data_IF_868123571813
#
_entry.id   IF_868123571813
#
_cell.length_a   1.000
_cell.length_b   1.000
_cell.length_c   1.000
_cell.angle_alpha   90.00
_cell.angle_beta   90.00
_cell.angle_gamma   90.00
#
_symmetry.space_group_name_H-M   'P 1'
#
loop_
_entity.id
_entity.type
_entity.pdbx_description
1 polymer ?
2 non-polymer ?
3 water ?
#
# COMPACT_ATOMS: atom_id res chain seq x y z
N UNK A 1 28.90 -12.69 0.39
CA UNK A 1 28.47 -13.99 -0.23
C UNK A 1 28.00 -13.78 -1.68
N UNK A 2 26.74 -13.40 -1.86
CA UNK A 2 26.18 -13.18 -3.19
C UNK A 2 26.49 -11.76 -3.66
N UNK A 3 26.78 -11.60 -4.95
CA UNK A 3 27.11 -10.29 -5.48
C UNK A 3 25.89 -9.41 -5.77
N UNK A 4 26.12 -8.10 -5.77
CA UNK A 4 25.06 -7.15 -6.04
C UNK A 4 24.54 -7.37 -7.45
N UNK A 5 25.47 -7.66 -8.37
CA UNK A 5 25.09 -7.91 -9.75
C UNK A 5 24.08 -9.05 -9.81
N UNK A 6 24.36 -10.12 -9.10
CA UNK A 6 23.48 -11.28 -9.08
C UNK A 6 22.11 -10.97 -8.46
N UNK A 7 22.08 -10.18 -7.39
CA UNK A 7 20.80 -9.83 -6.77
C UNK A 7 19.96 -9.01 -7.73
N UNK A 8 20.61 -8.07 -8.43
CA UNK A 8 19.90 -7.24 -9.39
C UNK A 8 19.39 -8.05 -10.57
N UNK A 9 20.15 -9.05 -10.99
CA UNK A 9 19.74 -9.87 -12.12
C UNK A 9 18.54 -10.74 -11.74
N UNK A 10 18.59 -11.33 -10.54
CA UNK A 10 17.50 -12.18 -10.08
C UNK A 10 16.20 -11.39 -9.91
N UNK A 11 16.27 -10.24 -9.25
CA UNK A 11 15.06 -9.45 -9.04
C UNK A 11 14.48 -9.03 -10.38
N UNK A 12 15.34 -8.58 -11.28
CA UNK A 12 14.92 -8.16 -12.61
C UNK A 12 14.20 -9.31 -13.33
N UNK A 13 14.69 -10.54 -13.18
CA UNK A 13 14.07 -11.68 -13.83
C UNK A 13 12.69 -11.97 -13.27
N UNK A 14 12.46 -11.61 -12.01
CA UNK A 14 11.15 -11.84 -11.39
C UNK A 14 10.10 -11.00 -12.11
N UNK A 15 10.48 -9.79 -12.53
CA UNK A 15 9.56 -8.92 -13.24
C UNK A 15 9.50 -9.31 -14.71
N UNK A 16 10.63 -9.74 -15.26
CA UNK A 16 10.68 -10.15 -16.66
C UNK A 16 9.77 -11.35 -16.88
N UNK A 17 9.88 -12.35 -16.00
CA UNK A 17 9.08 -13.56 -16.10
C UNK A 17 7.59 -13.30 -15.90
N UNK A 18 7.24 -12.25 -15.18
CA UNK A 18 5.84 -11.93 -14.97
C UNK A 18 5.36 -11.17 -16.20
N UNK A 19 6.30 -10.87 -17.09
CA UNK A 19 5.99 -10.14 -18.31
C UNK A 19 5.29 -8.82 -18.02
N UNK A 20 5.95 -7.99 -17.22
CA UNK A 20 5.44 -6.69 -16.87
C UNK A 20 6.63 -5.78 -16.60
N UNK A 21 6.38 -4.52 -16.30
CA UNK A 21 7.46 -3.58 -16.01
C UNK A 21 7.23 -3.06 -14.59
N UNK A 22 8.26 -3.12 -13.77
CA UNK A 22 8.10 -2.65 -12.41
C UNK A 22 9.40 -2.47 -11.66
N UNK A 23 9.27 -1.92 -10.44
CA UNK A 23 10.40 -1.67 -9.58
C UNK A 23 10.03 -2.02 -8.15
N UNK A 24 11.04 -2.30 -7.32
CA UNK A 24 10.83 -2.63 -5.92
C UNK A 24 11.89 -1.84 -5.13
N UNK A 25 11.44 -0.83 -4.38
CA UNK A 25 12.36 -0.04 -3.59
C UNK A 25 12.42 -0.58 -2.16
N UNK A 26 13.64 -0.89 -1.71
CA UNK A 26 13.90 -1.40 -0.37
C UNK A 26 14.61 -0.32 0.43
N UNK A 27 14.24 -0.14 1.69
CA UNK A 27 14.89 0.88 2.50
C UNK A 27 15.48 0.26 3.76
N UNK A 28 16.81 0.30 3.86
CA UNK A 28 17.50 -0.23 5.04
C UNK A 28 18.13 0.94 5.76
N UNK A 29 17.52 1.33 6.87
CA UNK A 29 18.01 2.47 7.61
C UNK A 29 17.59 3.69 6.82
N UNK A 30 18.55 4.47 6.34
CA UNK A 30 18.22 5.65 5.57
C UNK A 30 18.56 5.45 4.08
N UNK A 31 19.02 4.26 3.73
CA UNK A 31 19.42 3.97 2.35
C UNK A 31 18.36 3.30 1.48
N UNK A 32 18.07 3.92 0.35
CA UNK A 32 17.10 3.38 -0.60
C UNK A 32 17.81 2.54 -1.64
N UNK A 33 17.22 1.41 -2.01
CA UNK A 33 17.79 0.54 -3.03
C UNK A 33 16.68 0.23 -4.01
N UNK A 34 16.98 0.44 -5.29
CA UNK A 34 16.03 0.22 -6.36
C UNK A 34 16.37 -1.03 -7.16
N UNK A 35 15.41 -1.95 -7.25
CA UNK A 35 15.57 -3.20 -7.99
C UNK A 35 14.41 -3.37 -8.97
N UNK A 36 14.58 -4.26 -9.93
CA UNK A 36 13.51 -4.50 -10.89
C UNK A 36 13.97 -4.43 -12.32
N UNK A 37 13.02 -4.36 -13.25
CA UNK A 37 13.36 -4.29 -14.66
C UNK A 37 12.97 -2.95 -15.30
N UNK A 38 12.60 -1.97 -14.48
CA UNK A 38 12.22 -0.64 -14.98
C UNK A 38 12.51 0.40 -13.90
N UNK A 39 13.78 0.47 -13.49
CA UNK A 39 14.20 1.37 -12.43
C UNK A 39 13.71 2.82 -12.51
N UNK A 40 13.50 3.32 -13.72
CA UNK A 40 13.05 4.70 -13.90
C UNK A 40 11.68 4.97 -13.30
N UNK A 41 10.97 3.91 -12.94
CA UNK A 41 9.65 4.09 -12.33
C UNK A 41 9.76 4.61 -10.90
N UNK A 42 10.92 4.44 -10.28
CA UNK A 42 11.13 4.86 -8.89
C UNK A 42 10.64 6.27 -8.56
N UNK A 43 10.86 7.23 -9.46
CA UNK A 43 10.43 8.60 -9.20
C UNK A 43 9.31 9.13 -10.07
N UNK A 44 8.51 8.22 -10.63
CA UNK A 44 7.37 8.65 -11.43
C UNK A 44 6.11 8.58 -10.59
N UNK A 45 5.14 9.43 -10.90
CA UNK A 45 3.89 9.47 -10.16
C UNK A 45 2.84 8.50 -10.70
N UNK A 46 2.08 7.92 -9.78
CA UNK A 46 1.00 6.99 -10.12
C UNK A 46 -0.07 7.15 -9.06
N UNK A 47 -1.31 6.76 -9.39
CA UNK A 47 -2.38 6.86 -8.42
C UNK A 47 -2.05 5.82 -7.34
N UNK A 48 -2.31 6.13 -6.07
CA UNK A 48 -2.01 5.19 -4.99
C UNK A 48 -2.96 3.99 -4.91
N UNK A 49 -4.13 4.12 -5.52
CA UNK A 49 -5.13 3.05 -5.50
C UNK A 49 -5.37 2.62 -4.05
N UNK A 50 -5.62 1.34 -3.83
CA UNK A 50 -5.89 0.88 -2.46
C UNK A 50 -4.80 1.07 -1.42
N UNK A 51 -3.58 1.48 -1.81
CA UNK A 51 -2.56 1.68 -0.80
C UNK A 51 -2.96 2.90 0.03
N UNK A 52 -3.85 3.71 -0.53
CA UNK A 52 -4.33 4.89 0.17
C UNK A 52 -5.17 4.51 1.39
N UNK A 53 -5.71 3.29 1.40
CA UNK A 53 -6.53 2.85 2.51
C UNK A 53 -5.81 2.97 3.84
N UNK A 54 -4.48 2.85 3.83
CA UNK A 54 -3.70 2.98 5.05
C UNK A 54 -3.87 4.39 5.62
N UNK A 55 -3.75 5.39 4.76
CA UNK A 55 -3.89 6.77 5.21
C UNK A 55 -5.37 7.11 5.46
N UNK A 56 -6.26 6.51 4.68
CA UNK A 56 -7.69 6.73 4.84
C UNK A 56 -8.05 6.25 6.26
N UNK A 57 -7.54 5.07 6.63
CA UNK A 57 -7.79 4.52 7.96
C UNK A 57 -7.21 5.39 9.08
N UNK A 58 -5.99 5.90 8.89
CA UNK A 58 -5.35 6.77 9.89
C UNK A 58 -6.19 8.03 10.13
N UNK A 59 -6.62 8.65 9.03
CA UNK A 59 -7.42 9.87 9.10
C UNK A 59 -8.78 9.65 9.78
N UNK A 60 -9.50 8.61 9.35
CA UNK A 60 -10.80 8.34 9.93
C UNK A 60 -10.72 8.03 11.41
N UNK A 61 -9.72 7.26 11.81
CA UNK A 61 -9.57 6.88 13.21
C UNK A 61 -9.15 8.05 14.10
N UNK A 62 -8.25 8.88 13.59
CA UNK A 62 -7.79 10.04 14.35
C UNK A 62 -8.88 11.05 14.59
N UNK A 63 -9.68 11.28 13.55
CA UNK A 63 -10.76 12.25 13.63
C UNK A 63 -12.11 11.65 14.09
N UNK A 64 -12.03 10.47 14.69
CA UNK A 64 -13.21 9.77 15.22
C UNK A 64 -14.37 9.54 14.25
N UNK A 65 -14.07 9.16 13.03
CA UNK A 65 -15.10 8.90 12.05
C UNK A 65 -15.46 7.43 12.11
N UNK A 66 -14.74 6.68 12.94
CA UNK A 66 -14.97 5.26 13.11
C UNK A 66 -14.06 4.69 14.19
N UNK A 67 -14.36 3.48 14.63
CA UNK A 67 -13.56 2.79 15.64
C UNK A 67 -13.07 1.50 15.00
N UNK A 68 -12.09 0.85 15.61
CA UNK A 68 -11.56 -0.39 15.05
C UNK A 68 -12.50 -1.59 15.21
N UNK A 69 -13.59 -1.44 15.95
CA UNK A 69 -14.51 -2.54 16.13
C UNK A 69 -15.85 -2.30 15.44
N UNK A 70 -16.06 -1.08 14.97
CA UNK A 70 -17.30 -0.73 14.29
C UNK A 70 -17.55 -1.61 13.07
N UNK A 71 -18.76 -2.14 12.96
CA UNK A 71 -19.11 -2.99 11.82
C UNK A 71 -19.78 -2.15 10.75
N UNK A 72 -19.19 -2.11 9.57
CA UNK A 72 -19.77 -1.37 8.45
C UNK A 72 -20.70 -2.35 7.74
N UNK A 73 -22.00 -2.12 7.87
CA UNK A 73 -22.98 -2.99 7.25
C UNK A 73 -23.03 -2.89 5.74
N UNK A 74 -23.17 -4.04 5.09
CA UNK A 74 -23.29 -4.09 3.65
C UNK A 74 -24.69 -3.55 3.38
N UNK A 75 -24.82 -2.62 2.45
CA UNK A 75 -26.11 -2.02 2.16
C UNK A 75 -27.03 -2.92 1.32
N UNK A 76 -26.54 -4.08 0.92
CA UNK A 76 -27.35 -4.99 0.13
C UNK A 76 -27.28 -4.82 -1.36
N UNK A 77 -26.50 -3.84 -1.82
CA UNK A 77 -26.37 -3.61 -3.26
C UNK A 77 -25.23 -4.45 -3.81
N UNK A 78 -25.38 -4.91 -5.04
CA UNK A 78 -24.36 -5.74 -5.66
C UNK A 78 -23.02 -5.02 -5.64
N UNK A 79 -21.98 -5.77 -5.31
CA UNK A 79 -20.65 -5.20 -5.28
C UNK A 79 -19.79 -5.98 -6.24
N UNK A 80 -18.67 -5.41 -6.65
CA UNK A 80 -17.78 -6.06 -7.60
C UNK A 80 -17.41 -7.51 -7.27
N UNK A 81 -17.28 -7.83 -5.99
CA UNK A 81 -16.92 -9.20 -5.57
C UNK A 81 -17.82 -9.68 -4.44
N UNK A 82 -18.21 -10.96 -4.46
CA UNK A 82 -19.08 -11.54 -3.44
C UNK A 82 -18.49 -11.40 -2.03
N UNK A 83 -17.16 -11.47 -1.94
CA UNK A 83 -16.49 -11.35 -0.65
C UNK A 83 -16.75 -9.98 -0.02
N UNK A 84 -17.17 -9.01 -0.83
CA UNK A 84 -17.45 -7.67 -0.31
C UNK A 84 -18.91 -7.51 0.13
N UNK A 85 -19.77 -8.44 -0.25
CA UNK A 85 -21.18 -8.33 0.12
C UNK A 85 -21.44 -8.86 1.53
N UNK A 86 -20.81 -8.22 2.50
CA UNK A 86 -20.96 -8.60 3.90
C UNK A 86 -20.60 -7.43 4.78
N UNK A 87 -20.93 -7.59 6.06
CA UNK A 87 -20.67 -6.58 7.08
C UNK A 87 -19.24 -6.77 7.55
N UNK A 88 -18.47 -5.69 7.63
CA UNK A 88 -17.10 -5.84 8.08
C UNK A 88 -16.50 -4.65 8.80
N UNK A 89 -15.41 -4.91 9.51
CA UNK A 89 -14.70 -3.87 10.24
C UNK A 89 -13.68 -3.26 9.28
N UNK A 90 -13.09 -2.15 9.69
CA UNK A 90 -12.08 -1.47 8.89
C UNK A 90 -10.97 -2.47 8.57
N UNK A 91 -10.58 -3.25 9.57
CA UNK A 91 -9.53 -4.24 9.42
C UNK A 91 -9.82 -5.36 8.43
N UNK A 92 -11.06 -5.84 8.42
CA UNK A 92 -11.43 -6.90 7.49
C UNK A 92 -11.51 -6.27 6.09
N UNK A 93 -11.98 -5.03 6.03
CA UNK A 93 -12.10 -4.33 4.76
C UNK A 93 -10.71 -4.02 4.18
N UNK A 94 -9.73 -3.87 5.05
CA UNK A 94 -8.35 -3.59 4.63
C UNK A 94 -7.78 -4.85 3.98
N UNK A 95 -8.00 -5.99 4.64
CA UNK A 95 -7.49 -7.27 4.14
C UNK A 95 -8.15 -7.65 2.82
N UNK A 96 -9.44 -7.35 2.70
CA UNK A 96 -10.19 -7.64 1.48
C UNK A 96 -10.11 -6.48 0.50
N UNK A 97 -9.56 -5.36 0.95
CA UNK A 97 -9.46 -4.18 0.11
C UNK A 97 -10.87 -3.80 -0.40
N UNK A 98 -11.83 -3.78 0.52
CA UNK A 98 -13.21 -3.44 0.19
C UNK A 98 -13.40 -1.94 0.06
N UNK A 99 -13.29 -1.45 -1.17
CA UNK A 99 -13.42 -0.03 -1.49
C UNK A 99 -14.68 0.63 -0.95
N UNK A 100 -15.83 -0.07 -1.01
CA UNK A 100 -17.08 0.53 -0.50
C UNK A 100 -16.97 1.01 0.94
N UNK A 101 -16.35 0.18 1.78
CA UNK A 101 -16.19 0.54 3.19
C UNK A 101 -15.33 1.78 3.32
N UNK A 102 -14.25 1.85 2.55
CA UNK A 102 -13.37 3.01 2.64
C UNK A 102 -13.92 4.24 1.93
N UNK A 103 -14.88 4.05 1.03
CA UNK A 103 -15.48 5.20 0.38
C UNK A 103 -16.43 5.82 1.42
N UNK A 104 -17.10 4.96 2.17
CA UNK A 104 -18.01 5.42 3.22
C UNK A 104 -17.20 6.19 4.25
N UNK A 105 -16.07 5.64 4.67
CA UNK A 105 -15.21 6.30 5.64
C UNK A 105 -14.73 7.65 5.14
N UNK A 106 -14.39 7.73 3.85
CA UNK A 106 -13.92 8.99 3.28
C UNK A 106 -15.03 10.01 3.30
N UNK A 107 -16.25 9.58 2.99
CA UNK A 107 -17.39 10.48 2.99
C UNK A 107 -17.67 10.99 4.40
N UNK A 108 -17.44 10.17 5.41
CA UNK A 108 -17.66 10.61 6.78
C UNK A 108 -16.66 11.74 7.06
N UNK A 109 -15.41 11.49 6.68
CA UNK A 109 -14.35 12.47 6.89
C UNK A 109 -14.69 13.77 6.14
N UNK A 110 -15.20 13.65 4.92
CA UNK A 110 -15.56 14.83 4.16
C UNK A 110 -14.40 15.40 3.37
N UNK A 111 -14.72 16.01 2.23
CA UNK A 111 -13.70 16.60 1.36
C UNK A 111 -12.76 17.57 2.07
N UNK A 112 -13.33 18.53 2.80
CA UNK A 112 -12.53 19.53 3.49
C UNK A 112 -11.53 18.96 4.49
N UNK A 113 -11.98 18.06 5.33
CA UNK A 113 -11.10 17.46 6.33
C UNK A 113 -10.05 16.59 5.66
N UNK A 114 -10.48 15.83 4.65
CA UNK A 114 -9.60 14.94 3.93
C UNK A 114 -8.47 15.72 3.26
N UNK A 115 -8.81 16.77 2.53
CA UNK A 115 -7.80 17.57 1.85
C UNK A 115 -6.82 18.16 2.85
N UNK A 116 -7.33 18.56 4.01
CA UNK A 116 -6.50 19.15 5.04
C UNK A 116 -5.59 18.10 5.67
N UNK A 117 -6.08 16.88 5.83
CA UNK A 117 -5.27 15.82 6.44
C UNK A 117 -4.24 15.26 5.47
N UNK A 118 -4.58 15.22 4.19
CA UNK A 118 -3.64 14.71 3.21
C UNK A 118 -2.51 15.72 3.04
N UNK A 119 -2.86 17.00 3.14
CA UNK A 119 -1.88 18.08 3.04
C UNK A 119 -0.95 18.00 4.25
N UNK A 120 -1.51 17.78 5.43
CA UNK A 120 -0.74 17.70 6.66
C UNK A 120 0.26 16.54 6.72
N UNK A 121 -0.12 15.36 6.27
CA UNK A 121 0.82 14.23 6.30
C UNK A 121 1.73 14.29 5.09
N UNK A 122 1.41 15.17 4.15
CA UNK A 122 2.23 15.35 2.96
C UNK A 122 2.35 14.08 2.11
N UNK A 123 1.20 13.51 1.76
CA UNK A 123 1.12 12.28 0.98
C UNK A 123 1.14 12.57 -0.52
N UNK A 124 2.15 12.04 -1.22
CA UNK A 124 2.27 12.24 -2.66
C UNK A 124 2.21 13.70 -3.11
N UNK A 125 1.42 13.99 -4.13
CA UNK A 125 1.29 15.37 -4.62
C UNK A 125 0.25 16.11 -3.79
N UNK A 126 -0.27 15.42 -2.77
CA UNK A 126 -1.26 15.95 -1.83
C UNK A 126 -2.54 16.59 -2.41
N UNK A 127 -2.84 16.33 -3.67
CA UNK A 127 -4.04 16.92 -4.26
C UNK A 127 -5.14 15.88 -4.44
N UNK A 128 -6.31 16.13 -3.83
CA UNK A 128 -7.43 15.19 -3.94
C UNK A 128 -8.57 15.67 -4.81
N UNK A 129 -8.49 16.91 -5.29
CA UNK A 129 -9.54 17.42 -6.15
C UNK A 129 -10.88 17.69 -5.50
N UNK A 130 -11.96 17.41 -6.22
CA UNK A 130 -13.31 17.67 -5.72
C UNK A 130 -14.16 16.44 -5.39
N UNK A 131 -13.70 15.23 -5.73
CA UNK A 131 -14.44 14.01 -5.44
C UNK A 131 -13.81 13.26 -4.27
N UNK A 132 -14.39 13.40 -3.09
CA UNK A 132 -13.86 12.76 -1.87
C UNK A 132 -13.87 11.23 -1.86
N UNK A 133 -14.65 10.61 -2.72
CA UNK A 133 -14.74 9.16 -2.72
C UNK A 133 -14.03 8.38 -3.82
N UNK A 134 -13.16 9.02 -4.58
CA UNK A 134 -12.43 8.30 -5.64
C UNK A 134 -11.13 8.97 -6.09
N UNK A 135 -10.68 9.97 -5.34
CA UNK A 135 -9.46 10.67 -5.73
C UNK A 135 -8.22 9.79 -5.74
N UNK A 136 -8.25 8.72 -4.96
CA UNK A 136 -7.11 7.82 -4.89
C UNK A 136 -7.22 6.70 -5.92
N UNK A 137 -8.30 6.70 -6.68
CA UNK A 137 -8.52 5.66 -7.68
C UNK A 137 -8.30 6.11 -9.11
N UNK A 138 -8.69 7.33 -9.43
CA UNK A 138 -8.55 7.83 -10.80
C UNK A 138 -7.91 9.19 -10.87
N UNK A 139 -7.27 9.61 -9.78
CA UNK A 139 -6.65 10.92 -9.76
C UNK A 139 -7.55 11.88 -9.03
N UNK A 140 -7.11 13.13 -8.79
CA UNK A 140 -5.79 13.64 -9.17
C UNK A 140 -4.64 13.27 -8.23
N UNK A 141 -4.93 12.53 -7.16
CA UNK A 141 -3.87 12.14 -6.23
C UNK A 141 -2.89 11.17 -6.89
N UNK A 142 -1.60 11.49 -6.78
CA UNK A 142 -0.54 10.65 -7.36
C UNK A 142 0.60 10.60 -6.35
N UNK A 143 1.41 9.55 -6.43
CA UNK A 143 2.53 9.40 -5.52
C UNK A 143 3.57 8.52 -6.21
N UNK A 144 4.84 8.70 -5.84
CA UNK A 144 5.91 7.91 -6.44
C UNK A 144 6.29 6.74 -5.54
N UNK A 145 6.91 5.70 -6.13
CA UNK A 145 7.35 4.53 -5.37
C UNK A 145 8.30 4.90 -4.23
N UNK A 146 9.08 5.96 -4.44
CA UNK A 146 10.00 6.44 -3.41
C UNK A 146 9.23 7.07 -2.26
N UNK A 147 8.18 7.82 -2.58
CA UNK A 147 7.36 8.44 -1.56
C UNK A 147 6.59 7.37 -0.78
N UNK A 148 6.24 6.28 -1.46
CA UNK A 148 5.51 5.20 -0.81
C UNK A 148 6.36 4.48 0.23
N UNK A 149 7.61 4.13 -0.09
CA UNK A 149 8.44 3.47 0.92
C UNK A 149 8.68 4.40 2.09
N UNK A 150 8.83 5.69 1.81
CA UNK A 150 9.07 6.65 2.88
C UNK A 150 7.83 6.76 3.75
N UNK A 151 6.66 6.62 3.14
CA UNK A 151 5.43 6.67 3.93
C UNK A 151 5.38 5.41 4.76
N UNK A 152 5.75 4.28 4.15
CA UNK A 152 5.75 3.01 4.84
C UNK A 152 6.76 3.05 5.97
N UNK A 153 7.89 3.72 5.72
CA UNK A 153 8.96 3.84 6.70
C UNK A 153 8.46 4.62 7.90
N UNK A 154 7.78 5.72 7.65
CA UNK A 154 7.24 6.54 8.71
C UNK A 154 6.23 5.76 9.56
N UNK A 155 5.29 5.08 8.90
CA UNK A 155 4.27 4.33 9.61
C UNK A 155 4.87 3.21 10.46
N UNK A 156 5.79 2.45 9.88
CA UNK A 156 6.42 1.34 10.60
C UNK A 156 7.13 1.83 11.87
N UNK A 157 7.58 3.09 11.84
CA UNK A 157 8.28 3.67 12.99
C UNK A 157 7.41 4.69 13.74
N UNK A 158 6.11 4.66 13.50
CA UNK A 158 5.18 5.57 14.15
C UNK A 158 5.62 7.04 14.06
N UNK A 159 6.15 7.45 12.91
CA UNK A 159 6.59 8.82 12.73
C UNK A 159 5.58 9.73 12.04
N UNK A 160 4.47 9.17 11.58
CA UNK A 160 3.47 10.00 10.92
C UNK A 160 2.83 10.90 11.97
N UNK A 161 2.31 12.05 11.54
CA UNK A 161 1.67 12.98 12.48
C UNK A 161 0.26 12.54 12.95
N UNK A 162 0.22 11.44 13.67
CA UNK A 162 -1.01 10.90 14.23
C UNK A 162 -0.65 10.32 15.59
N UNK A 163 -1.62 10.19 16.48
CA UNK A 163 -1.36 9.64 17.81
C UNK A 163 -0.69 8.27 17.63
N UNK A 164 0.07 7.86 18.64
CA UNK A 164 0.73 6.57 18.59
C UNK A 164 -0.29 5.44 18.45
N UNK A 165 -1.38 5.52 19.21
CA UNK A 165 -2.42 4.50 19.18
C UNK A 165 -3.06 4.37 17.80
N UNK A 166 -3.34 5.49 17.16
CA UNK A 166 -3.94 5.48 15.84
C UNK A 166 -3.06 4.68 14.87
N UNK A 167 -1.76 4.96 14.87
CA UNK A 167 -0.84 4.24 13.98
C UNK A 167 -0.76 2.75 14.32
N UNK A 168 -0.79 2.42 15.62
CA UNK A 168 -0.75 1.02 16.03
C UNK A 168 -2.02 0.30 15.61
N UNK A 169 -3.14 0.99 15.70
CA UNK A 169 -4.42 0.39 15.32
C UNK A 169 -4.37 0.00 13.85
N UNK A 170 -3.91 0.93 13.00
CA UNK A 170 -3.83 0.67 11.58
C UNK A 170 -2.77 -0.37 11.21
N UNK A 171 -1.64 -0.37 11.90
CA UNK A 171 -0.60 -1.33 11.59
C UNK A 171 -1.03 -2.77 11.81
N UNK A 172 -1.86 -3.00 12.84
CA UNK A 172 -2.34 -4.34 13.13
C UNK A 172 -3.23 -4.87 12.01
N UNK A 173 -3.81 -3.96 11.25
CA UNK A 173 -4.70 -4.33 10.13
C UNK A 173 -3.93 -4.78 8.90
N UNK A 174 -2.62 -4.52 8.86
CA UNK A 174 -1.80 -4.82 7.69
C UNK A 174 -0.94 -6.08 7.68
N UNK A 175 -1.11 -6.96 8.66
CA UNK A 175 -0.31 -8.20 8.70
C UNK A 175 -0.80 -9.17 7.64
N UNK A 176 0.01 -9.42 6.61
CA UNK A 176 -0.38 -10.34 5.56
C UNK A 176 0.42 -11.62 5.47
N UNK A 177 1.53 -11.70 6.19
CA UNK A 177 2.31 -12.93 6.13
C UNK A 177 3.38 -13.05 7.19
N UNK A 178 3.65 -14.29 7.58
CA UNK A 178 4.67 -14.57 8.57
C UNK A 178 5.58 -15.64 7.96
N UNK A 179 6.87 -15.35 7.91
CA UNK A 179 7.83 -16.28 7.33
C UNK A 179 9.11 -16.35 8.15
N UNK A 180 9.36 -17.52 8.72
CA UNK A 180 10.56 -17.76 9.52
C UNK A 180 10.87 -16.66 10.53
N UNK A 181 9.93 -16.35 11.41
CA UNK A 181 10.16 -15.33 12.42
C UNK A 181 10.03 -13.90 11.93
N UNK A 182 9.80 -13.72 10.63
CA UNK A 182 9.64 -12.39 10.05
C UNK A 182 8.16 -12.15 9.76
N UNK A 183 7.70 -10.94 10.03
CA UNK A 183 6.31 -10.59 9.75
C UNK A 183 6.24 -9.55 8.65
N UNK A 184 5.41 -9.79 7.63
CA UNK A 184 5.28 -8.83 6.54
C UNK A 184 3.99 -8.02 6.70
N UNK A 185 4.12 -6.71 6.87
CA UNK A 185 2.98 -5.82 6.98
C UNK A 185 2.90 -5.04 5.68
N UNK A 186 1.79 -5.16 4.95
CA UNK A 186 1.69 -4.44 3.69
C UNK A 186 0.28 -4.25 3.17
N UNK A 187 0.12 -3.30 2.26
CA UNK A 187 -1.16 -3.02 1.65
C UNK A 187 -0.97 -3.10 0.15
N UNK A 188 -1.80 -3.89 -0.51
CA UNK A 188 -1.69 -4.01 -1.96
C UNK A 188 -2.54 -2.92 -2.61
N UNK A 189 -2.31 -2.71 -3.91
CA UNK A 189 -3.06 -1.70 -4.63
C UNK A 189 -3.11 -2.07 -6.10
N UNK A 190 -4.19 -1.68 -6.77
CA UNK A 190 -4.34 -1.97 -8.19
C UNK A 190 -5.33 -0.99 -8.80
N UNK A 191 -4.81 0.04 -9.45
CA UNK A 191 -5.68 1.02 -10.09
C UNK A 191 -6.08 0.51 -11.46
N UNK A 192 -7.36 0.14 -11.62
CA UNK A 192 -7.86 -0.34 -12.89
C UNK A 192 -8.55 0.78 -13.67
N UNK A 193 -8.89 1.85 -12.97
CA UNK A 193 -9.54 2.98 -13.61
C UNK A 193 -8.56 3.97 -14.21
N UNK A 194 -7.37 3.50 -14.53
CA UNK A 194 -6.35 4.36 -15.12
C UNK A 194 -5.62 3.58 -16.21
N UNK A 195 -4.97 4.29 -17.12
CA UNK A 195 -4.24 3.63 -18.20
C UNK A 195 -2.86 4.26 -18.36
N UNK A 196 -1.80 3.45 -18.28
CA UNK A 196 -1.89 2.00 -18.03
C UNK A 196 -2.25 1.72 -16.57
N UNK A 197 -2.67 0.49 -16.29
CA UNK A 197 -3.03 0.10 -14.92
C UNK A 197 -1.78 -0.02 -14.07
N UNK A 198 -1.92 0.29 -12.79
CA UNK A 198 -0.78 0.24 -11.89
C UNK A 198 -1.02 -0.69 -10.71
N UNK A 199 0.01 -1.46 -10.33
CA UNK A 199 -0.10 -2.37 -9.21
C UNK A 199 0.87 -1.98 -8.11
N UNK A 200 0.46 -2.18 -6.86
CA UNK A 200 1.30 -1.84 -5.72
C UNK A 200 1.28 -2.92 -4.65
N UNK A 201 2.27 -2.83 -3.76
CA UNK A 201 2.40 -3.66 -2.58
C UNK A 201 3.45 -2.91 -1.76
N UNK A 202 2.94 -2.09 -0.84
CA UNK A 202 3.77 -1.27 0.02
C UNK A 202 3.67 -1.69 1.47
N UNK A 203 4.78 -1.64 2.18
CA UNK A 203 4.77 -2.02 3.57
C UNK A 203 6.16 -2.19 4.15
N UNK A 204 6.33 -3.21 4.98
CA UNK A 204 7.63 -3.47 5.58
C UNK A 204 7.68 -4.84 6.20
N UNK A 205 8.89 -5.34 6.41
CA UNK A 205 9.08 -6.63 7.03
C UNK A 205 9.64 -6.37 8.42
N UNK A 206 9.07 -7.03 9.42
CA UNK A 206 9.57 -6.89 10.77
C UNK A 206 10.30 -8.19 11.03
N UNK A 207 11.63 -8.11 11.17
CA UNK A 207 12.41 -9.30 11.42
C UNK A 207 12.34 -9.69 12.89
N UNK A 208 12.62 -10.96 13.18
CA UNK A 208 12.57 -11.46 14.56
C UNK A 208 13.28 -10.53 15.54
N UNK A 209 14.49 -10.09 15.17
CA UNK A 209 15.28 -9.22 16.03
C UNK A 209 14.68 -7.83 16.23
N UNK A 210 13.50 -7.60 15.65
CA UNK A 210 12.83 -6.31 15.80
C UNK A 210 13.11 -5.27 14.73
N UNK A 211 14.12 -5.48 13.91
CA UNK A 211 14.45 -4.52 12.86
C UNK A 211 13.33 -4.45 11.80
N UNK A 212 13.03 -3.24 11.34
CA UNK A 212 11.99 -3.03 10.34
C UNK A 212 12.57 -2.59 9.01
N UNK A 213 12.19 -3.29 7.95
CA UNK A 213 12.68 -2.98 6.61
C UNK A 213 11.55 -2.69 5.64
N UNK A 214 11.27 -1.41 5.36
CA UNK A 214 10.21 -0.99 4.46
C UNK A 214 10.52 -1.23 2.98
N UNK A 215 9.47 -1.44 2.19
CA UNK A 215 9.63 -1.68 0.77
C UNK A 215 8.40 -1.16 0.01
N UNK A 216 8.53 -1.09 -1.30
CA UNK A 216 7.43 -0.67 -2.14
C UNK A 216 7.59 -1.23 -3.54
N UNK A 217 6.71 -2.15 -3.87
CA UNK A 217 6.70 -2.79 -5.18
C UNK A 217 5.71 -1.99 -6.04
N UNK A 218 6.13 -1.64 -7.25
CA UNK A 218 5.27 -0.90 -8.15
C UNK A 218 5.48 -1.43 -9.56
N UNK A 219 4.39 -1.84 -10.20
CA UNK A 219 4.49 -2.37 -11.56
C UNK A 219 3.22 -2.09 -12.37
N UNK A 220 3.29 -2.36 -13.67
CA UNK A 220 2.15 -2.15 -14.53
C UNK A 220 1.32 -3.43 -14.55
N UNK A 221 0.02 -3.31 -14.34
CA UNK A 221 -0.86 -4.47 -14.37
C UNK A 221 -1.50 -4.55 -15.76
N UNK A 222 -1.71 -5.77 -16.23
CA UNK A 222 -2.33 -5.99 -17.53
C UNK A 222 -3.55 -6.88 -17.36
N UNK A 223 -4.57 -6.65 -18.19
CA UNK A 223 -5.79 -7.45 -18.11
C UNK A 223 -5.42 -8.93 -18.27
N UNK A 224 -6.02 -9.76 -17.43
CA UNK A 224 -5.72 -11.19 -17.50
C UNK A 224 -4.49 -11.53 -16.67
N UNK A 225 -4.14 -10.64 -15.75
CA UNK A 225 -2.98 -10.83 -14.89
C UNK A 225 -3.49 -11.04 -13.47
N UNK A 226 -2.92 -12.02 -12.76
CA UNK A 226 -3.34 -12.30 -11.40
C UNK A 226 -2.76 -11.30 -10.39
N UNK A 227 -3.61 -10.82 -9.50
CA UNK A 227 -3.17 -9.86 -8.50
C UNK A 227 -2.08 -10.36 -7.57
N UNK A 228 -2.01 -11.67 -7.40
CA UNK A 228 -1.02 -12.27 -6.50
C UNK A 228 0.43 -12.16 -6.99
N UNK A 229 0.64 -11.78 -8.25
CA UNK A 229 2.03 -11.64 -8.73
C UNK A 229 2.72 -10.55 -7.91
N UNK A 230 1.95 -9.55 -7.48
CA UNK A 230 2.51 -8.47 -6.69
C UNK A 230 3.15 -9.06 -5.44
N UNK A 231 2.45 -10.01 -4.82
CA UNK A 231 2.95 -10.65 -3.62
C UNK A 231 4.10 -11.62 -3.91
N UNK A 232 3.93 -12.42 -4.97
CA UNK A 232 4.95 -13.40 -5.35
C UNK A 232 6.27 -12.73 -5.73
N UNK A 233 6.20 -11.60 -6.42
CA UNK A 233 7.43 -10.91 -6.80
C UNK A 233 8.07 -10.27 -5.58
N UNK A 234 7.23 -9.76 -4.68
CA UNK A 234 7.74 -9.13 -3.47
C UNK A 234 8.46 -10.12 -2.57
N UNK A 235 7.85 -11.28 -2.35
CA UNK A 235 8.41 -12.32 -1.49
C UNK A 235 9.72 -12.86 -2.05
N UNK A 236 9.74 -13.18 -3.34
CA UNK A 236 10.96 -13.71 -3.96
C UNK A 236 12.10 -12.70 -3.89
N UNK A 237 11.76 -11.41 -4.01
CA UNK A 237 12.78 -10.37 -3.95
C UNK A 237 13.29 -10.23 -2.53
N UNK A 238 12.36 -10.17 -1.59
CA UNK A 238 12.71 -10.06 -0.17
C UNK A 238 13.56 -11.24 0.25
N UNK A 239 13.21 -12.42 -0.23
CA UNK A 239 13.95 -13.62 0.11
C UNK A 239 15.32 -13.60 -0.56
N UNK A 240 15.34 -13.31 -1.85
CA UNK A 240 16.61 -13.27 -2.57
C UNK A 240 17.61 -12.33 -1.90
N UNK A 241 17.12 -11.25 -1.29
CA UNK A 241 17.98 -10.29 -0.61
C UNK A 241 18.27 -10.72 0.83
N UNK A 242 17.60 -11.77 1.29
CA UNK A 242 17.81 -12.25 2.64
C UNK A 242 17.10 -11.40 3.68
N UNK A 243 16.09 -10.64 3.25
CA UNK A 243 15.34 -9.78 4.15
C UNK A 243 14.39 -10.64 4.98
N UNK A 244 13.85 -11.68 4.36
CA UNK A 244 12.94 -12.61 5.04
C UNK A 244 13.39 -14.02 4.68
X LIG B 1 -6.22 -4.73 -4.29
X LIG B 1 -7.33 -3.79 -4.48
X LIG B 1 -4.94 -4.01 -4.38
X LIG B 1 -6.32 -5.35 -2.96
X LIG B 1 -6.26 -5.80 -5.31
#
# INVERSE_FOLDING_TARGET
>A
HISSQQHEKAIKSYFDEAQTQGVIIIKEGKNLSTYGNALARANKEYVPASTFKMLNALIGLENHKATTNEIFKWDGKKRTYPMWEKDMTLGEAMALSAVPVYQELARRTGLELMQKEVKRVNFGNTNIGTQVDNFWLVGPLKITPVQEVNFADDLAHNRLPFKLETQEEVKKMLLIKEVNGSKIYAKSGWGMGVTPQVGWLTGWVEQANGKKIPFSLNLEMKEGMSGSIRNEITYKSLENLGII
>B hetero
1 SO4 S O1 O2 O3 O4
#
